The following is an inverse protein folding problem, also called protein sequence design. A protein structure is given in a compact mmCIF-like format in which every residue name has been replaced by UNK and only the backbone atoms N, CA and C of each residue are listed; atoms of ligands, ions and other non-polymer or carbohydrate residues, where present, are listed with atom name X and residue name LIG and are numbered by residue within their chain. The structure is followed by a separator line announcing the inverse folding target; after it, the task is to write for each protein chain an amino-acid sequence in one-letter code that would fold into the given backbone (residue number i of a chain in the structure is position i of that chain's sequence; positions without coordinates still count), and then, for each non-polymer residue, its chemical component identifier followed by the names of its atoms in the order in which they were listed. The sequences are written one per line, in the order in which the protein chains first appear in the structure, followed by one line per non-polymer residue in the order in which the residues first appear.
data_IF_932719636007
#
_entry.id   IF_932719636007
#
_cell.length_a   1.000
_cell.length_b   1.000
_cell.length_c   1.000
_cell.angle_alpha   90.00
_cell.angle_beta   90.00
_cell.angle_gamma   90.00
#
_symmetry.space_group_name_H-M   'P 1'
#
loop_
_entity.id
_entity.type
_entity.pdbx_description
1 polymer ?
#
# COMPACT_ATOMS: atom_id res chain seq x y z
N UNK A 1 19.20 8.27 -10.11
CA UNK A 1 18.84 8.88 -8.61
C UNK A 1 17.26 8.75 -8.12
N UNK A 2 16.93 7.70 -7.00
CA UNK A 2 15.67 7.56 -6.77
C UNK A 2 14.62 9.07 -7.04
N UNK A 3 13.38 9.61 -7.09
CA UNK A 3 12.84 10.24 -7.19
C UNK A 3 11.67 9.85 -7.01
N UNK A 4 11.29 10.66 -5.52
CA UNK A 4 9.62 10.01 -5.04
C UNK A 4 8.52 11.31 -4.84
N UNK A 5 7.38 10.91 -4.95
CA UNK A 5 6.18 11.76 -5.11
C UNK A 5 5.09 11.02 -4.03
N UNK A 6 4.65 11.64 -3.37
CA UNK A 6 3.23 11.32 -2.49
C UNK A 6 2.16 12.00 -1.93
N UNK A 7 0.67 11.84 -2.45
CA UNK A 7 -0.51 12.68 -2.30
C UNK A 7 -1.09 11.67 -1.36
N UNK A 8 -2.13 12.03 -0.68
CA UNK A 8 -3.15 11.92 0.19
C UNK A 8 -4.42 13.18 -0.23
N UNK A 9 -5.46 12.65 0.30
CA UNK A 9 -6.83 14.16 -0.07
C UNK A 9 -7.77 12.68 0.11
N UNK A 10 -8.64 13.32 1.71
CA UNK A 10 -9.53 12.91 2.28
C UNK A 10 -11.01 12.34 1.57
N UNK A 11 -10.81 12.73 0.26
CA UNK A 11 -12.01 12.34 -1.17
C UNK A 11 -13.00 13.51 -0.72
N UNK A 12 -14.31 12.95 -1.37
CA UNK A 12 -15.56 13.90 -1.48
C UNK A 12 -16.51 13.38 -0.12
N UNK A 13 -16.54 12.65 0.18
CA UNK A 13 -17.29 11.70 1.33
C UNK A 13 -16.74 11.91 2.83
N UNK A 14 -15.85 11.60 3.08
CA UNK A 14 -15.21 11.05 4.25
C UNK A 14 -15.35 12.36 5.22
N UNK A 15 -15.12 12.18 6.05
CA UNK A 15 -15.23 13.35 7.04
C UNK A 15 -13.80 13.24 8.51
N UNK A 16 -12.99 12.20 7.70
CA UNK A 16 -11.29 12.35 8.03
C UNK A 16 -10.61 11.35 7.09
N UNK A 17 -9.53 11.80 7.21
CA UNK A 17 -8.40 10.99 6.45
C UNK A 17 -7.73 10.05 6.85
N UNK A 18 -8.03 8.10 6.79
CA UNK A 18 -7.76 7.59 8.31
C UNK A 18 -6.51 6.59 7.00
N UNK A 19 -5.80 7.41 5.80
CA UNK A 19 -5.11 6.56 5.11
C UNK A 19 -3.74 7.53 5.41
N UNK A 20 -2.74 6.56 5.21
CA UNK A 20 -1.28 7.29 5.76
C UNK A 20 -0.35 6.46 4.32
N UNK A 21 0.68 6.96 4.07
CA UNK A 21 2.40 7.18 3.17
C UNK A 21 3.23 7.85 3.96
N UNK A 22 4.41 6.84 3.45
CA UNK A 22 5.88 7.29 4.47
C UNK A 22 6.48 6.55 3.46
N UNK A 23 8.03 7.37 3.31
CA UNK A 23 9.26 7.10 3.08
C UNK A 23 10.53 7.18 3.85
N UNK A 24 11.29 6.16 3.16
CA UNK A 24 13.11 6.41 3.95
C UNK A 24 14.02 6.64 2.70
N UNK A 25 13.93 7.14 1.78
CA UNK A 25 14.86 7.59 0.50
C UNK A 25 16.35 6.54 1.29
N UNK A 26 16.87 7.27 1.79
CA UNK A 26 18.66 6.59 2.15
C UNK A 26 17.91 5.33 2.89
N UNK A 27 17.09 4.83 3.35
CA UNK A 27 17.15 3.27 3.47
C UNK A 27 15.99 2.33 2.54
N UNK A 28 15.92 3.23 1.53
CA UNK A 28 15.22 3.22 -0.17
C UNK A 28 13.81 2.07 0.06
N UNK A 29 13.13 2.76 1.45
CA UNK A 29 12.11 1.93 2.17
C UNK A 29 10.45 2.84 1.28
N UNK A 30 9.63 2.64 1.08
CA UNK A 30 8.49 3.34 1.00
C UNK A 30 6.91 2.31 0.94
N UNK A 31 6.05 3.00 2.03
CA UNK A 31 4.86 2.39 2.32
C UNK A 31 3.63 3.11 1.82
N UNK A 32 2.26 2.83 1.58
CA UNK A 32 1.07 2.90 1.87
C UNK A 32 0.17 1.89 2.91
N UNK A 33 -0.86 2.75 3.62
CA UNK A 33 -1.56 2.30 4.65
C UNK A 33 -2.71 2.98 4.22
N UNK A 34 -3.98 1.88 4.56
CA UNK A 34 -5.29 2.34 4.73
C UNK A 34 -5.77 2.02 5.91
N UNK A 35 -6.43 2.74 6.60
CA UNK A 35 -6.96 2.61 8.18
C UNK A 35 -8.02 2.16 8.29
N UNK A 36 -8.54 1.49 8.96
CA UNK A 36 -9.81 0.78 9.52
C UNK A 36 -10.39 1.01 10.75
N UNK A 37 -11.66 1.24 11.45
CA UNK A 37 -11.86 1.55 12.49
C UNK A 37 -12.90 2.65 13.20
N UNK A 38 -14.10 2.88 13.91
CA UNK A 38 -14.99 3.75 14.04
C UNK A 38 -14.00 4.92 14.19
N UNK A 39 -14.02 6.17 14.02
CA UNK A 39 -13.81 7.68 14.71
C UNK A 39 -12.31 7.54 14.54
N UNK A 40 -11.94 8.22 14.97
CA UNK A 40 -10.25 8.07 15.20
C UNK A 40 -8.89 7.14 14.67
N UNK A 41 -9.70 6.03 15.12
CA UNK A 41 -9.12 4.42 15.32
C UNK A 41 -8.27 3.95 13.93
N UNK A 42 -9.00 4.32 12.86
CA UNK A 42 -8.43 4.06 11.68
C UNK A 42 -6.99 4.82 11.40
N UNK A 43 -7.16 6.48 11.60
CA UNK A 43 -5.83 7.15 11.38
C UNK A 43 -4.79 6.19 12.38
N UNK A 44 -4.95 6.06 13.48
CA UNK A 44 -4.06 5.48 14.48
C UNK A 44 -3.39 4.63 13.79
N UNK A 45 -4.36 3.33 13.16
CA UNK A 45 -3.47 2.07 12.89
C UNK A 45 -2.89 2.26 11.84
N UNK A 46 -3.04 2.87 10.55
CA UNK A 46 -2.41 3.37 9.29
C UNK A 46 -1.00 3.93 9.73
N UNK A 47 -1.50 4.78 10.42
CA UNK A 47 0.42 5.92 10.44
C UNK A 47 1.02 4.74 11.57
N UNK A 48 0.54 4.21 12.58
CA UNK A 48 1.16 3.62 13.16
C UNK A 48 1.91 2.29 12.64
N UNK A 49 0.97 1.60 11.53
CA UNK A 49 1.60 0.90 10.60
C UNK A 49 2.37 1.18 9.97
N UNK A 50 2.92 2.14 9.32
CA UNK A 50 3.75 3.25 8.59
C UNK A 50 4.87 3.78 9.43
N UNK A 51 4.89 4.27 10.38
CA UNK A 51 5.72 4.21 11.51
C UNK A 51 6.62 3.08 11.67
N UNK A 52 6.45 2.09 12.52
CA UNK A 52 6.56 1.03 12.74
C UNK A 52 7.46 0.34 11.38
N UNK A 53 6.90 0.06 10.50
CA UNK A 53 7.46 -0.74 9.26
C UNK A 53 9.07 0.02 8.66
N UNK A 54 8.74 1.54 8.74
CA UNK A 54 9.96 1.83 8.44
C UNK A 54 10.73 2.31 9.28
N UNK A 55 10.83 2.29 10.44
CA UNK A 55 11.61 2.36 11.21
C UNK A 55 12.54 0.89 11.63
N UNK A 56 11.62 0.20 11.89
CA UNK A 56 12.15 -1.25 12.00
C UNK A 56 13.08 -1.54 10.89
N UNK A 57 12.58 -1.56 9.19
CA UNK A 57 13.14 -1.91 8.13
C UNK A 57 14.52 -0.97 7.96
N UNK A 58 14.84 0.02 8.34
CA UNK A 58 15.71 1.27 7.90
C UNK A 58 17.05 0.12 9.35
N UNK A 59 16.40 0.17 10.74
CA UNK A 59 16.89 -0.22 11.76
C UNK A 59 17.59 -1.42 11.76
N UNK A 60 16.98 -2.59 11.08
CA UNK A 60 17.25 -3.48 10.52
C UNK A 60 19.00 -3.85 9.33
N UNK A 61 17.92 -2.62 8.23
CA UNK A 61 18.79 -2.64 7.53
C UNK A 61 20.90 -2.36 7.53
N UNK A 62 20.24 -1.10 9.27
CA UNK A 62 21.55 -0.62 9.43
C UNK A 62 21.87 -1.15 10.26
N UNK A 63 21.83 -2.55 10.87
CA UNK A 63 22.55 -3.39 11.75
C UNK A 63 23.52 -3.98 11.13
N UNK A 64 24.70 -4.70 11.34
CA UNK A 64 25.88 -4.60 11.15
C UNK A 64 25.85 -6.62 11.10
N UNK A 65 25.25 -7.03 11.79
CA UNK A 65 24.72 -8.90 11.89
C UNK A 65 23.32 -8.95 11.22
N UNK A 66 22.84 -8.48 10.64
CA UNK A 66 21.68 -8.37 9.47
C UNK A 66 21.96 -7.84 7.97
N UNK A 67 22.96 -7.18 7.54
CA UNK A 67 24.01 -6.67 6.08
C UNK A 67 23.67 -8.05 5.53
N UNK A 68 23.56 -9.07 5.68
CA UNK A 68 24.01 -10.28 5.10
C UNK A 68 22.70 -11.11 4.80
N UNK A 69 21.43 -10.38 5.53
CA UNK A 69 20.33 -11.12 4.95
C UNK A 69 19.63 -10.62 3.97
N UNK A 70 18.93 -11.53 3.11
CA UNK A 70 18.05 -11.22 2.03
C UNK A 70 17.13 -10.21 2.61
N UNK A 71 17.03 -8.86 1.55
CA UNK A 71 16.30 -7.77 1.99
C UNK A 71 14.80 -8.07 2.22
N UNK A 72 13.80 -9.03 1.38
CA UNK A 72 12.84 -9.76 1.72
C UNK A 72 12.70 -9.77 2.96
N UNK A 73 13.53 -10.62 3.88
CA UNK A 73 13.45 -11.11 5.36
C UNK A 73 13.25 -9.52 6.25
N UNK A 74 14.14 -9.00 5.92
CA UNK A 74 14.06 -7.49 6.37
C UNK A 74 12.81 -6.64 6.64
N UNK A 75 12.22 -6.86 5.27
CA UNK A 75 11.03 -6.52 5.25
C UNK A 75 9.79 -7.09 5.71
N UNK A 76 9.85 -8.46 5.61
CA UNK A 76 9.09 -9.12 6.40
C UNK A 76 8.50 -9.11 7.61
N UNK A 77 9.44 -8.70 7.99
CA UNK A 77 9.92 -8.65 9.61
C UNK A 77 9.49 -7.47 10.21
N UNK A 78 9.97 -6.43 9.18
CA UNK A 78 8.96 -5.20 9.80
C UNK A 78 7.65 -4.85 9.72
N UNK A 79 7.14 -5.58 8.41
CA UNK A 79 5.32 -6.03 8.55
C UNK A 79 5.15 -6.44 10.10
N UNK A 80 5.79 -7.77 10.44
CA UNK A 80 4.86 -8.33 11.34
C UNK A 80 5.43 -7.74 12.73
N UNK A 81 6.43 -6.70 13.17
CA UNK A 81 6.87 -5.96 14.10
C UNK A 81 5.54 -4.60 13.82
N UNK A 82 4.91 -4.25 13.00
CA UNK A 82 4.22 -3.28 12.58
C UNK A 82 2.68 -4.21 12.86
N UNK A 83 2.35 -4.86 12.57
CA UNK A 83 1.11 -5.86 13.11
C UNK A 83 0.96 -6.09 14.59
N UNK A 84 2.24 -6.45 15.25
CA UNK A 84 2.64 -6.48 16.54
C UNK A 84 2.21 -5.42 16.96
N UNK A 85 2.83 -4.04 16.85
CA UNK A 85 2.37 -2.82 17.56
C UNK A 85 1.00 -2.06 17.57
N UNK A 86 0.60 -2.37 16.42
CA UNK A 86 -0.71 -2.11 16.19
C UNK A 86 -1.82 -2.96 17.28
N UNK A 87 -1.53 -4.33 16.98
CA UNK A 87 -3.03 -5.39 17.63
C UNK A 87 -2.15 -4.72 18.85
N UNK A 88 -1.12 -4.70 19.86
CA UNK A 88 -1.03 -4.20 20.89
C UNK A 88 -1.69 -3.17 21.50
N UNK A 89 -1.24 -2.17 20.33
CA UNK A 89 -2.14 -0.33 20.53
C UNK A 89 -3.34 -0.80 20.63
N UNK A 90 -4.44 -1.65 19.70
CA UNK A 90 -5.99 -1.55 20.03
C UNK A 90 -6.31 -2.33 21.11
N UNK A 91 -5.65 -3.64 22.00
CA UNK A 91 -5.38 -4.18 23.00
C UNK A 91 -5.83 -3.38 24.41
N UNK A 92 -4.65 -2.36 24.51
CA UNK A 92 -4.33 -2.00 25.56
C UNK A 92 -5.49 -0.23 25.10
N UNK A 93 -5.89 0.05 24.48
CA UNK A 93 -6.54 1.52 24.04
C UNK A 93 -8.12 0.92 23.55
N UNK A 94 -9.10 0.92 24.66
CA UNK A 94 -10.45 0.78 24.70
C UNK A 94 -11.34 1.93 23.38
N UNK A 95 -10.61 2.76 23.21
CA UNK A 95 -10.99 3.97 21.93
C UNK A 95 -10.72 3.21 20.62
N UNK A 96 -8.99 2.50 20.92
CA UNK A 96 -9.02 1.93 19.21
C UNK A 96 -9.35 0.31 19.14
N UNK A 97 -9.82 -0.23 20.19
CA UNK A 97 -10.70 -1.45 19.84
C UNK A 97 -11.21 -2.26 18.63
N UNK A 98 -10.21 -2.83 17.91
CA UNK A 98 -10.74 -3.52 16.78
C UNK A 98 -10.37 -2.45 15.62
N UNK A 99 -8.98 -1.73 15.66
CA UNK A 99 -8.88 -0.81 14.61
C UNK A 99 -7.88 -1.90 13.86
N UNK A 100 -7.53 -1.31 12.65
CA UNK A 100 -6.84 -2.81 11.61
C UNK A 100 -6.69 -1.74 10.53
N UNK A 101 -5.13 -2.05 9.66
CA UNK A 101 -4.72 -1.24 8.50
C UNK A 101 -4.96 -1.88 7.71
N UNK A 102 -4.52 -1.86 6.39
CA UNK A 102 -3.51 -2.09 5.59
C UNK A 102 -2.31 -1.85 5.07
N UNK A 103 -1.53 -2.71 4.11
CA UNK A 103 -0.14 -2.08 4.43
C UNK A 103 0.26 -2.59 3.22
N UNK A 104 0.90 -1.62 2.03
CA UNK A 104 1.56 -2.16 1.60
C UNK A 104 2.78 -1.84 1.64
N UNK A 105 3.83 -1.83 1.80
CA UNK A 105 5.56 -1.86 1.36
C UNK A 105 6.21 -2.07 0.58
N UNK A 106 6.94 -1.20 -0.30
CA UNK A 106 8.33 -1.38 -1.16
C UNK A 106 9.71 -1.22 -0.69
N UNK A 107 10.51 -2.15 -0.94
CA UNK A 107 11.97 -1.73 -0.56
C UNK A 107 12.71 -1.31 -2.01
N UNK A 108 13.45 -0.71 -2.73
CA UNK A 108 14.40 -0.84 -3.81
C UNK A 108 15.52 -1.20 -3.15
N UNK A 109 16.20 -2.45 -3.94
CA UNK A 109 17.12 -3.28 -3.45
C UNK A 109 18.25 -3.82 -5.20
N UNK A 110 18.74 -3.11 -5.50
CA UNK A 110 19.45 -2.71 -6.47
C UNK A 110 18.39 -2.44 -8.01
N UNK A 111 18.74 -3.47 -8.75
CA UNK A 111 17.36 -3.42 -9.82
C UNK A 111 16.37 -4.02 -9.68
N UNK A 112 16.26 -4.30 -8.19
CA UNK A 112 14.59 -5.21 -7.93
C UNK A 112 13.97 -3.96 -6.80
N UNK A 113 12.78 -4.23 -7.03
CA UNK A 113 11.65 -3.88 -6.27
C UNK A 113 10.57 -5.12 -5.68
N UNK A 114 11.01 -4.71 -4.09
CA UNK A 114 10.57 -5.85 -3.14
C UNK A 114 9.02 -5.95 -2.28
N UNK A 115 8.18 -6.05 -2.88
CA UNK A 115 6.68 -5.60 -2.28
C UNK A 115 6.63 -6.65 -1.15
N UNK A 116 6.11 -6.18 0.08
CA UNK A 116 4.98 -6.69 1.16
C UNK A 116 3.77 -6.24 1.32
N UNK A 117 2.73 -7.00 1.15
CA UNK A 117 1.22 -6.41 1.32
C UNK A 117 0.63 -7.64 2.31
N UNK A 118 -0.56 -6.62 3.17
CA UNK A 118 -1.60 -6.88 3.72
C UNK A 118 -2.67 -5.97 3.32
N UNK A 119 -3.85 -6.45 2.98
CA UNK A 119 -4.78 -5.95 2.81
C UNK A 119 -5.04 -5.81 0.91
N UNK A 120 -5.70 -4.47 0.50
CA UNK A 120 -6.34 -4.81 -0.79
C UNK A 120 -5.40 -3.23 -1.61
N UNK A 121 -4.99 -2.78 -0.46
CA UNK A 121 -3.64 -1.61 -0.86
C UNK A 121 -2.99 -2.20 -1.94
N UNK A 122 -2.54 -1.73 -3.15
CA UNK A 122 -1.96 -2.34 -4.24
C UNK A 122 -0.52 -1.28 -4.38
N UNK A 123 0.53 -2.42 -4.87
CA UNK A 123 1.71 -2.29 -5.66
C UNK A 123 1.38 -2.02 -7.50
N UNK A 124 1.83 -1.05 -8.20
CA UNK A 124 1.85 -1.24 -9.11
C UNK A 124 3.34 -1.47 -9.92
N UNK A 125 3.59 -1.79 -11.16
CA UNK A 125 4.72 -1.40 -12.24
C UNK A 125 4.24 -0.70 -13.61
N UNK A 126 4.75 0.23 -13.47
CA UNK A 126 4.27 1.35 -14.65
C UNK A 126 5.36 1.05 -15.73
N UNK A 127 5.42 0.98 -16.60
CA UNK A 127 6.29 0.66 -17.52
C UNK A 127 5.60 1.41 -19.18
N UNK A 128 6.41 1.84 -19.40
CA UNK A 128 5.32 2.61 -20.81
C UNK A 128 4.05 3.32 -20.48
N UNK A 129 3.10 2.76 -21.30
CA UNK A 129 1.77 2.38 -21.26
C UNK A 129 1.01 1.48 -20.65
N UNK A 130 1.95 0.54 -20.23
CA UNK A 130 1.75 -0.28 -19.24
C UNK A 130 1.14 0.08 -17.46
N UNK A 131 0.19 -0.49 -17.33
CA UNK A 131 0.14 -0.53 -15.80
C UNK A 131 -0.37 -1.61 -15.04
N UNK A 132 0.73 -2.57 -14.42
CA UNK A 132 0.23 -4.20 -14.24
C UNK A 132 0.74 -3.70 -12.67
N UNK A 133 -0.25 -4.43 -11.79
CA UNK A 133 -0.49 -5.40 -10.66
C UNK A 133 0.51 -6.00 -9.93
N UNK A 134 1.18 -5.48 -9.24
CA UNK A 134 2.51 -6.56 -8.67
C UNK A 134 1.34 -7.59 -7.59
N UNK A 135 1.01 -7.18 -6.18
CA UNK A 135 0.57 -7.55 -5.49
C UNK A 135 -1.06 -7.85 -5.78
N UNK A 136 -1.55 -8.70 -5.03
CA UNK A 136 -3.23 -9.60 -4.78
C UNK A 136 -3.63 -9.04 -3.75
N UNK A 137 -5.06 -8.67 -3.88
CA UNK A 137 -5.76 -8.07 -2.63
C UNK A 137 -6.04 -8.68 -1.81
N UNK A 138 -6.05 -9.24 -0.46
CA UNK A 138 -6.48 -9.96 0.46
C UNK A 138 -8.57 -9.14 0.51
N UNK A 139 -8.79 -9.90 -0.30
CA UNK A 139 -10.36 -9.56 -0.44
C UNK A 139 -11.14 -11.19 -0.51
N UNK A 140 -11.90 -11.22 0.04
CA UNK A 140 -13.13 -12.20 -0.09
C UNK A 140 -13.40 -12.60 -1.94
N UNK A 141 -13.30 -11.26 -2.67
CA UNK A 141 -13.66 -11.38 -3.87
C UNK A 141 -12.44 -12.24 -4.53
N UNK A 142 -11.64 -11.30 -4.32
CA UNK A 142 -10.29 -11.84 -4.42
C UNK A 142 -9.75 -13.00 -4.89
N UNK A 143 -9.99 -13.44 -3.19
CA UNK A 143 -9.65 -15.13 -2.71
C UNK A 143 -10.82 -15.75 -3.24
N UNK A 144 -11.76 -15.78 -3.58
CA UNK A 144 -12.96 -16.68 -4.45
C UNK A 144 -12.22 -16.73 -6.18
N UNK A 145 -11.77 -15.52 -6.75
CA UNK A 145 -11.83 -15.41 -7.81
C UNK A 145 -10.44 -16.21 -8.28
N UNK A 146 -9.28 -16.44 -7.44
CA UNK A 146 -8.75 -17.20 -7.51
C UNK A 146 -8.92 -18.72 -7.21
N UNK A 147 -9.81 -19.43 -6.10
CA UNK A 147 -10.40 -20.65 -5.91
C UNK A 147 -11.03 -21.18 -7.15
N UNK A 148 -12.21 -20.26 -7.85
CA UNK A 148 -12.99 -20.55 -9.04
C UNK A 148 -12.19 -19.95 -10.02
N UNK A 149 -11.11 -19.83 -10.89
CA UNK A 149 -11.49 -19.22 -12.28
C UNK A 149 -11.93 -19.05 -13.35
N UNK A 150 -12.46 -19.96 -13.33
CA UNK A 150 -13.58 -20.40 -14.43
C UNK A 150 -14.87 -19.51 -14.14
N UNK A 151 -15.60 -19.04 -12.33
CA UNK A 151 -16.38 -18.45 -12.51
C UNK A 151 -16.02 -17.19 -11.14
N UNK A 152 -15.56 -16.56 -11.52
CA UNK A 152 -14.73 -14.90 -10.60
C UNK A 152 -15.89 -14.82 -9.97
N UNK A 153 -16.36 -13.51 -8.85
CA UNK A 153 -16.86 -13.21 -9.14
C UNK A 153 -17.41 -11.74 -10.05
N UNK A 154 -18.33 -10.84 -10.41
CA UNK A 154 -18.56 -9.81 -10.92
C UNK A 154 -17.21 -8.61 -11.02
N UNK A 155 -16.85 -8.32 -12.13
CA UNK A 155 -16.41 -7.36 -11.48
C UNK A 155 -17.63 -5.76 -10.73
N UNK A 156 -16.93 -5.20 -9.56
CA UNK A 156 -17.36 -4.30 -8.86
C UNK A 156 -18.41 -5.03 -7.72
N UNK A 157 -18.45 -6.54 -7.32
CA UNK A 157 -18.89 -7.24 -6.39
C UNK A 157 -18.60 -6.89 -4.98
N UNK A 158 -19.90 -6.57 -3.94
CA UNK A 158 -19.27 -6.17 -2.94
C UNK A 158 -18.25 -6.53 -1.93
N UNK A 159 -18.08 -8.31 -2.41
CA UNK A 159 -16.92 -9.37 -1.43
C UNK A 159 -15.30 -8.64 -1.87
N UNK A 160 -15.14 -7.33 -3.09
CA UNK A 160 -13.76 -7.45 -3.01
C UNK A 160 -13.88 -6.42 -1.95
N UNK A 161 -14.36 -5.58 -1.49
CA UNK A 161 -14.71 -4.76 -0.39
C UNK A 161 -14.79 -5.32 0.92
N UNK A 162 -14.58 -6.52 0.74
CA UNK A 162 -14.48 -7.26 2.42
C UNK A 162 -13.07 -7.85 2.26
N UNK A 163 -12.23 -7.07 3.48
CA UNK A 163 -10.73 -7.46 3.72
C UNK A 163 -10.63 -8.49 4.33
N UNK A 164 -10.22 -9.56 4.08
CA UNK A 164 -9.53 -10.76 4.83
C UNK A 164 -8.43 -10.64 5.68
N UNK A 165 -7.32 -10.13 5.23
CA UNK A 165 -6.48 -10.04 6.14
C UNK A 165 -5.98 -8.30 6.36
N UNK A 166 -5.61 -8.24 7.66
CA UNK A 166 -4.88 -6.85 7.80
C UNK A 166 -4.29 -6.51 8.45
N UNK A 167 -3.05 -5.66 8.84
CA UNK A 167 -2.30 -5.54 10.25
C UNK A 167 -3.48 -5.20 11.77
N UNK A 168 -2.93 -5.54 12.46
CA UNK A 168 -3.34 -5.53 13.71
C UNK A 168 -4.89 -5.85 14.17
N UNK A 169 -5.55 -6.80 13.19
CA UNK A 169 -6.61 -7.37 13.84
C UNK A 169 -6.41 -8.63 14.56
N UNK A 170 -5.24 -9.31 14.05
CA UNK A 170 -4.86 -10.51 14.94
C UNK A 170 -3.66 -10.57 15.30
N UNK A 171 -3.57 -11.39 16.60
CA UNK A 171 -1.97 -10.95 16.89
C UNK A 171 -0.88 -11.63 16.18
N UNK A 172 -1.25 -12.20 15.20
CA UNK A 172 -0.17 -12.57 13.76
C UNK A 172 -1.09 -12.19 12.60
N UNK A 173 -0.18 -12.12 11.72
CA UNK A 173 -0.35 -11.90 10.05
C UNK A 173 0.38 -12.26 9.64
N UNK A 174 0.01 -12.59 7.95
CA UNK A 174 0.67 -13.56 7.23
C UNK A 174 1.14 -12.75 6.12
N UNK A 175 2.02 -11.41 5.76
CA UNK A 175 2.34 -10.99 4.98
C UNK A 175 2.67 -11.81 3.20
N UNK A 176 2.01 -11.42 2.38
CA UNK A 176 2.24 -11.83 0.72
C UNK A 176 3.55 -11.35 0.39
N UNK A 177 4.40 -11.66 -0.05
CA UNK A 177 6.13 -11.05 -0.57
C UNK A 177 5.92 -11.44 -2.34
N UNK A 178 6.57 -9.90 -2.97
CA UNK A 178 6.44 -10.00 -4.36
C UNK A 178 7.60 -9.46 -4.78
N UNK A 179 8.43 -9.41 -6.13
CA UNK A 179 9.39 -9.08 -6.44
C UNK A 179 9.08 -8.56 -7.89
N UNK A 180 9.69 -7.51 -8.30
CA UNK A 180 9.55 -6.98 -9.51
C UNK A 180 11.25 -6.13 -10.55
N UNK A 181 11.92 -6.26 -11.60
CA UNK A 181 12.21 -6.81 -11.82
C UNK A 181 12.03 -4.76 -12.42
N UNK A 182 13.02 -3.83 -11.89
CA UNK A 182 13.17 -2.85 -12.38
C UNK A 182 14.18 -2.47 -13.61
N UNK A 183 13.28 -1.71 -14.92
CA UNK A 183 14.19 -0.87 -16.27
C UNK A 183 13.90 0.65 -15.88
N UNK A 184 14.97 1.19 -16.70
CA UNK A 184 15.49 2.71 -16.58
C UNK A 184 13.93 3.10 -16.98
N UNK A 185 13.61 3.90 -16.48
CA UNK A 185 12.10 4.55 -17.06
C UNK A 185 10.86 4.13 -16.48
N UNK A 186 11.44 2.87 -15.72
CA UNK A 186 10.40 2.16 -14.94
C UNK A 186 9.40 2.95 -13.78
N UNK A 187 8.43 3.22 -13.47
CA UNK A 187 7.74 3.48 -12.48
C UNK A 187 7.05 2.70 -11.24
N UNK A 188 6.98 2.53 -10.02
CA UNK A 188 6.22 2.44 -9.02
C UNK A 188 5.36 2.98 -8.60
N UNK A 189 3.93 2.50 -8.24
CA UNK A 189 2.82 3.14 -7.46
C UNK A 189 2.58 2.26 -6.85
N UNK A 190 2.79 3.06 -5.54
CA UNK A 190 1.34 2.11 -4.44
C UNK A 190 0.27 2.60 -4.33
N UNK A 191 -0.95 2.46 -3.90
CA UNK A 191 -1.99 3.05 -4.10
C UNK A 191 -2.82 2.29 -2.94
N UNK A 192 -3.61 3.30 -1.96
CA UNK A 192 -5.25 2.65 -1.26
C UNK A 192 -6.34 2.44 -2.16
N UNK A 193 -7.07 1.87 -1.69
CA UNK A 193 -8.39 1.22 -2.51
C UNK A 193 -8.67 2.60 -3.35
N UNK A 194 -9.31 3.64 -2.66
CA UNK A 194 -10.02 4.84 -2.97
C UNK A 194 -9.63 5.16 -4.35
N UNK A 195 -7.97 4.81 -5.16
CA UNK A 195 -7.79 5.39 -6.28
C UNK A 195 -8.59 4.12 -7.64
N UNK A 196 -8.46 2.69 -6.90
CA UNK A 196 -8.56 1.92 -7.69
C UNK A 196 -10.28 1.41 -7.75
N UNK A 197 -10.99 2.13 -6.61
CA UNK A 197 -12.32 2.16 -6.67
C UNK A 197 -12.64 2.98 -7.92
N UNK A 198 -12.32 3.93 -8.40
CA UNK A 198 -12.84 4.97 -9.36
C UNK A 198 -12.23 5.06 -10.64
N UNK A 199 -10.50 4.54 -10.66
CA UNK A 199 -9.98 4.58 -12.01
C UNK A 199 -9.59 3.30 -11.87
N UNK A 200 -9.71 2.70 -13.44
CA UNK A 200 -9.03 1.37 -13.82
C UNK A 200 -7.72 1.43 -14.04
N UNK A 201 -6.66 0.01 -14.42
CA UNK A 201 -5.24 -0.24 -14.48
C UNK A 201 -4.78 0.75 -15.50
N UNK A 202 -5.52 0.90 -16.87
CA UNK A 202 -5.19 1.41 -17.70
C UNK A 202 -5.19 2.68 -18.01
N UNK A 203 -6.11 3.40 -17.14
CA UNK A 203 -6.55 4.83 -17.10
C UNK A 203 -5.19 5.12 -16.15
N UNK A 204 -4.90 4.19 -15.09
CA UNK A 204 -3.92 4.74 -14.14
C UNK A 204 -2.56 5.00 -14.86
N UNK A 205 -1.85 4.28 -16.05
CA UNK A 205 -1.22 3.84 -16.92
C UNK A 205 -1.07 5.26 -17.83
N UNK A 206 -2.34 5.70 -18.48
CA UNK A 206 -2.48 6.65 -19.43
C UNK A 206 -2.13 8.29 -17.87
N UNK A 207 -2.66 8.74 -17.35
CA UNK A 207 -2.46 9.57 -16.63
C UNK A 207 -1.42 9.63 -16.67
N UNK A 208 -0.53 8.53 -15.80
CA UNK A 208 0.69 8.84 -15.12
C UNK A 208 1.63 9.08 -16.38
N UNK A 209 1.60 8.69 -17.57
CA UNK A 209 2.49 8.46 -18.91
C UNK A 209 2.13 10.05 -19.19
N UNK A 210 1.27 11.12 -19.28
CA UNK A 210 1.06 11.79 -19.89
C UNK A 210 1.23 12.91 -18.73
N UNK A 211 1.83 13.24 -18.01
CA UNK A 211 3.05 13.83 -17.36
C UNK A 211 4.05 14.04 -17.17
N UNK A 212 4.36 15.36 -16.80
CA UNK A 212 6.17 15.41 -16.91
C UNK A 212 6.96 14.91 -16.23
N UNK A 213 6.65 14.72 -14.76
CA UNK A 213 7.20 14.46 -13.32
C UNK A 213 5.90 13.83 -12.89
N UNK A 214 6.50 12.87 -11.61
CA UNK A 214 5.79 11.92 -11.25
C UNK A 214 5.23 12.78 -9.91
N UNK A 215 5.10 14.11 -9.77
CA UNK A 215 4.44 14.99 -8.73
C UNK A 215 3.35 15.58 -9.13
N UNK A 216 3.53 16.06 -11.07
CA UNK A 216 2.44 16.21 -11.81
C UNK A 216 1.67 14.72 -11.65
N UNK A 217 2.18 13.89 -11.85
CA UNK A 217 0.97 12.29 -11.64
C UNK A 217 0.55 12.02 -10.55
N UNK A 218 1.07 12.60 -9.61
CA UNK A 218 -0.27 12.12 -8.25
C UNK A 218 -0.97 13.07 -8.19
N UNK A 219 -1.22 14.10 -8.47
CA UNK A 219 -1.63 15.28 -8.19
C UNK A 219 -2.81 15.15 -9.34
N UNK A 220 -2.72 14.55 -10.98
CA UNK A 220 -3.52 14.07 -11.85
C UNK A 220 -4.41 12.95 -11.58
N UNK A 221 -3.74 11.82 -10.75
CA UNK A 221 -4.40 11.00 -10.30
C UNK A 221 -5.43 11.01 -8.92
N UNK A 222 -5.00 12.24 -8.17
CA UNK A 222 -5.97 12.26 -7.05
C UNK A 222 -7.18 13.03 -7.61
N UNK A 223 -6.92 14.06 -8.63
CA UNK A 223 -7.71 15.02 -9.11
C UNK A 223 -8.96 14.44 -10.43
N UNK A 224 -8.03 12.96 -10.58
CA UNK A 224 -9.43 12.25 -11.68
C UNK A 224 -10.28 11.61 -10.76
N UNK A 225 -9.65 10.90 -9.25
CA UNK A 225 -10.39 10.08 -8.18
C UNK A 225 -11.21 11.72 -8.10
N UNK A 226 -10.99 12.24 -7.41
CA UNK A 226 -11.82 13.10 -7.25
C UNK A 226 -13.23 13.63 -7.93
N UNK A 227 -12.62 13.76 -9.35
CA UNK A 227 -14.10 14.42 -10.81
C UNK A 227 -14.70 13.15 -11.04
N UNK A 228 -14.63 11.66 -10.53
CA UNK A 228 -15.63 10.74 -10.52
C UNK A 228 -15.78 10.56 -9.37
N UNK A 229 -16.21 11.54 -8.31
CA UNK A 229 -16.99 11.32 -7.44
C UNK A 229 -15.77 11.08 -5.79
N UNK A 230 -14.80 10.57 -5.81
CA UNK A 230 -13.88 10.15 -4.33
C UNK A 230 -14.68 9.60 -2.69
N UNK A 231 -15.16 8.47 -2.67
CA UNK A 231 -15.97 8.58 -2.44
C UNK A 231 -15.51 7.48 -0.74
N UNK A 232 -14.00 7.29 -0.97
CA UNK A 232 -12.90 7.10 0.00
C UNK A 232 -12.21 7.75 -0.15
N UNK A 233 -10.82 8.04 1.14
CA UNK A 233 -10.20 8.39 1.40
C UNK A 233 -8.73 7.90 -0.11
N UNK A 234 -8.20 8.93 -0.38
CA UNK A 234 -7.30 7.91 -1.63
C UNK A 234 -5.95 8.92 -1.35
N UNK A 235 -4.89 7.92 -1.48
CA UNK A 235 -3.47 8.05 -1.38
C UNK A 235 -2.71 7.27 -2.30
N UNK A 236 -2.03 8.16 -2.87
CA UNK A 236 -1.05 7.38 -4.13
C UNK A 236 0.67 8.00 -3.89
N UNK A 237 1.60 6.98 -3.94
CA UNK A 237 2.84 7.24 -3.65
C UNK A 237 3.81 6.80 -5.02
N UNK A 238 4.26 7.45 -5.61
CA UNK A 238 5.20 7.19 -7.01
C UNK A 238 6.51 7.34 -7.00
N UNK A 239 6.76 6.04 -6.99
CA UNK A 239 8.56 6.45 -7.24
C UNK A 239 9.32 5.60 -8.51
N UNK A 240 10.04 6.74 -9.24
CA UNK A 240 10.82 7.03 -10.44
C UNK A 240 12.42 6.39 -10.25
N UNK A 241 12.97 5.38 -11.07
CA UNK A 241 14.46 5.38 -10.53
C UNK A 241 15.45 5.75 -11.66
#
# INVERSE_FOLDING_TARGET
MVRVAALSDIGCRRSNNEDSFGYDEAAGIYAVSDGMGGSAAGEIASHLAITVTLANFRDMRASPGLQNRPVQHLLYYAVLNANTAVYQHAQNDERCAGMGATLVALCIDGPNAIIANVGDSRAYLLRGASCEPITRDHSLGAEQAMMNPDQPPPPHDARFNIITRAIGVDASVQPDLFAAQMLPGDRLLLASDGLMKHLDDPEIGRIVQSCADITQACTALIEAVKAAGAQDNVTCLLIEA
#
